data_IF_578707371510
#
_entry.id   IF_578707371510
#
_cell.length_a   1.000
_cell.length_b   1.000
_cell.length_c   1.000
_cell.angle_alpha   90.00
_cell.angle_beta   90.00
_cell.angle_gamma   90.00
#
_symmetry.space_group_name_H-M   'P 1'
#
loop_
_entity.id
_entity.type
_entity.pdbx_description
1 polymer ?
#
# COMPACT_ATOMS: atom_id res chain seq x y z
N UNK A 1 4.60 -70.22 55.92
CA UNK A 1 4.02 -70.11 55.10
C UNK A 1 3.53 -68.58 55.32
N UNK A 2 3.93 -67.59 54.31
CA UNK A 2 4.19 -66.62 53.89
C UNK A 2 2.54 -65.84 53.11
N UNK A 3 1.95 -65.03 53.68
CA UNK A 3 0.57 -64.13 53.21
C UNK A 3 1.56 -63.11 53.07
N UNK A 4 1.46 -63.08 51.26
CA UNK A 4 2.01 -61.53 50.59
C UNK A 4 0.81 -60.89 49.56
N UNK A 5 0.52 -59.93 50.03
CA UNK A 5 -0.69 -59.52 49.54
C UNK A 5 -0.33 -58.79 47.81
N UNK A 6 -1.10 -58.90 46.80
CA UNK A 6 -1.11 -57.90 46.01
C UNK A 6 -2.05 -57.29 45.69
N UNK A 7 -1.17 -55.76 46.03
CA UNK A 7 -2.41 -54.42 45.84
C UNK A 7 -2.07 -53.93 44.26
N UNK A 8 -2.88 -53.85 43.52
CA UNK A 8 -3.04 -53.56 42.16
C UNK A 8 -3.32 -51.74 41.73
N UNK A 9 -2.65 -51.45 41.77
CA UNK A 9 -2.59 -50.33 41.54
C UNK A 9 -3.26 -49.59 39.84
N UNK A 10 -4.21 -48.99 39.69
CA UNK A 10 -4.82 -48.98 38.42
C UNK A 10 -4.55 -47.42 38.46
N UNK A 11 -3.24 -47.46 36.97
CA UNK A 11 -2.92 -45.73 36.81
C UNK A 11 -4.09 -45.32 36.33
N UNK A 12 -5.25 -44.59 36.12
CA UNK A 12 -6.05 -43.98 34.97
C UNK A 12 -5.35 -42.42 34.42
N UNK A 13 -4.96 -43.27 33.39
CA UNK A 13 -4.66 -42.40 32.21
C UNK A 13 -5.55 -41.13 31.83
N UNK A 14 -5.37 -39.94 32.14
CA UNK A 14 -6.74 -39.02 32.40
C UNK A 14 -6.40 -37.89 30.92
N UNK A 15 -6.82 -38.76 29.74
CA UNK A 15 -6.61 -38.10 28.44
C UNK A 15 -7.52 -36.54 28.67
N UNK A 16 -6.53 -35.79 28.58
CA UNK A 16 -7.40 -34.25 28.34
C UNK A 16 -7.71 -34.47 26.59
N UNK A 17 -8.70 -34.05 26.24
CA UNK A 17 -9.06 -34.13 24.49
C UNK A 17 -8.21 -32.65 24.22
N UNK A 18 -7.42 -33.14 23.03
CA UNK A 18 -6.61 -32.34 22.36
C UNK A 18 -7.88 -31.56 21.95
N UNK A 19 -7.52 -30.14 22.01
CA UNK A 19 -8.35 -28.90 20.88
C UNK A 19 -8.51 -29.40 19.34
N UNK A 20 -9.47 -30.27 18.54
CA UNK A 20 -9.10 -30.28 17.20
C UNK A 20 -9.36 -28.69 16.70
N UNK A 21 -8.05 -28.53 16.15
CA UNK A 21 -7.80 -27.22 15.13
C UNK A 21 -8.78 -27.08 14.16
N UNK A 22 -9.86 -26.42 13.66
CA UNK A 22 -10.84 -26.50 12.54
C UNK A 22 -10.10 -26.91 11.70
N UNK A 23 -10.63 -27.18 10.50
CA UNK A 23 -9.81 -27.19 9.35
C UNK A 23 -10.33 -25.60 8.51
N UNK A 24 -9.38 -25.38 8.27
CA UNK A 24 -9.21 -23.72 7.76
C UNK A 24 -10.10 -24.00 6.27
N UNK A 25 -10.75 -23.26 6.49
CA UNK A 25 -11.64 -22.96 5.40
C UNK A 25 -11.28 -21.35 5.04
N UNK A 26 -10.45 -21.68 3.80
CA UNK A 26 -9.38 -20.33 3.71
C UNK A 26 -10.22 -19.63 3.49
N UNK A 27 -9.65 -18.27 2.75
CA UNK A 27 -9.87 -16.89 2.32
C UNK A 27 -10.70 -16.93 0.81
N UNK A 28 -11.87 -16.64 0.64
CA UNK A 28 -12.73 -16.29 -0.34
C UNK A 28 -11.74 -16.35 -1.76
N UNK A 29 -12.49 -17.46 -2.57
CA UNK A 29 -11.89 -17.02 -4.10
C UNK A 29 -12.31 -15.81 -4.88
N UNK A 30 -12.36 -15.58 -5.96
CA UNK A 30 -12.74 -14.08 -6.62
C UNK A 30 -13.99 -14.13 -7.41
N UNK A 31 -14.81 -15.07 -6.73
CA UNK A 31 -16.23 -14.98 -7.32
C UNK A 31 -17.39 -14.69 -6.75
N UNK A 32 -17.30 -13.71 -5.59
CA UNK A 32 -18.56 -13.79 -4.51
C UNK A 32 -19.13 -12.92 -5.65
N UNK A 33 -20.50 -13.16 -5.28
CA UNK A 33 -21.02 -12.11 -6.18
C UNK A 33 -21.58 -10.96 -5.43
N UNK A 34 -21.63 -9.62 -6.61
CA UNK A 34 -21.74 -8.14 -6.14
C UNK A 34 -23.11 -7.91 -5.17
N UNK A 35 -23.02 -7.49 -4.15
CA UNK A 35 -24.33 -6.82 -3.15
C UNK A 35 -23.50 -5.99 -3.51
N UNK A 36 -24.64 -4.90 -4.70
CA UNK A 36 -24.93 -3.69 -4.72
C UNK A 36 -25.54 -2.78 -3.62
N UNK A 37 -24.70 -2.33 -2.68
CA UNK A 37 -25.09 -0.99 -1.74
C UNK A 37 -25.05 0.21 -2.16
N UNK A 38 -25.98 0.75 -2.68
CA UNK A 38 -26.23 1.57 -3.68
C UNK A 38 -26.23 2.83 -2.51
N UNK A 39 -24.98 3.39 -2.50
CA UNK A 39 -25.11 4.99 -1.96
C UNK A 39 -25.06 5.68 -2.81
N UNK A 40 -25.91 6.73 -3.03
CA UNK A 40 -25.58 8.28 -3.68
C UNK A 40 -25.06 8.88 -2.96
N UNK A 41 -23.79 9.61 -3.11
CA UNK A 41 -23.72 10.83 -3.30
C UNK A 41 -22.90 11.44 -4.87
N UNK A 42 -22.92 12.80 -5.37
CA UNK A 42 -22.01 13.50 -5.74
C UNK A 42 -20.88 13.21 -6.26
N UNK A 43 -19.95 12.39 -6.80
CA UNK A 43 -18.38 12.11 -7.34
C UNK A 43 -18.19 12.60 -8.65
N UNK A 44 -18.33 13.04 -9.65
CA UNK A 44 -18.69 13.28 -10.92
C UNK A 44 -17.46 14.64 -11.04
N UNK A 45 -17.81 15.51 -10.00
CA UNK A 45 -17.26 16.77 -9.90
C UNK A 45 -15.93 16.44 -8.92
N UNK A 46 -15.41 15.86 -8.56
CA UNK A 46 -14.02 15.03 -7.78
C UNK A 46 -13.15 14.78 -8.44
N UNK A 47 -13.46 13.99 -9.36
CA UNK A 47 -12.51 13.76 -10.37
C UNK A 47 -11.83 14.32 -11.54
N UNK A 48 -12.87 15.59 -11.65
CA UNK A 48 -12.26 16.64 -12.77
C UNK A 48 -11.67 17.62 -11.72
N UNK A 49 -11.52 17.67 -10.14
CA UNK A 49 -10.51 18.71 -9.47
C UNK A 49 -9.23 18.18 -9.88
N UNK A 50 -8.95 16.54 -9.49
CA UNK A 50 -7.47 16.08 -9.82
C UNK A 50 -7.32 16.33 -11.45
N UNK A 51 -7.65 16.50 -11.78
CA UNK A 51 -7.27 16.72 -13.47
C UNK A 51 -7.50 18.52 -13.53
N UNK A 52 -7.92 19.70 -13.43
CA UNK A 52 -7.59 20.74 -13.28
C UNK A 52 -6.44 21.27 -12.60
N UNK A 53 -5.67 20.78 -11.42
CA UNK A 53 -4.26 20.95 -11.18
C UNK A 53 -3.45 20.45 -12.33
N UNK A 54 -3.46 19.55 -13.12
CA UNK A 54 -2.49 19.30 -14.29
C UNK A 54 -2.45 20.11 -15.31
N UNK A 55 -3.74 20.14 -15.83
CA UNK A 55 -3.55 20.67 -17.55
C UNK A 55 -3.46 22.72 -17.11
N UNK A 56 -3.31 23.21 -16.06
CA UNK A 56 -3.11 24.36 -16.27
C UNK A 56 -1.84 24.67 -15.74
N UNK A 57 -0.56 24.07 -15.65
CA UNK A 57 0.46 24.46 -15.43
C UNK A 57 1.47 24.70 -16.99
N UNK A 58 0.72 23.51 -17.97
CA UNK A 58 1.66 23.57 -19.11
C UNK A 58 1.20 24.61 -20.16
N UNK A 59 0.50 25.46 -19.82
CA UNK A 59 0.16 26.36 -20.94
C UNK A 59 1.00 27.60 -20.58
N UNK A 60 1.63 28.25 -19.37
CA UNK A 60 2.29 29.20 -19.19
C UNK A 60 3.88 29.12 -19.36
N UNK A 61 4.54 28.15 -19.57
CA UNK A 61 5.84 28.42 -19.34
C UNK A 61 6.63 28.21 -21.19
N UNK A 62 6.12 29.44 -21.76
CA UNK A 62 6.96 29.89 -22.96
C UNK A 62 7.29 31.15 -23.39
N UNK A 63 8.14 32.18 -22.40
CA UNK A 63 9.08 32.89 -23.01
C UNK A 63 9.62 33.50 -21.94
N UNK A 64 10.77 33.24 -22.03
CA UNK A 64 11.94 33.68 -21.71
C UNK A 64 13.41 33.36 -22.05
N UNK A 65 13.92 33.74 -23.34
CA UNK A 65 15.32 33.48 -23.30
C UNK A 65 16.16 34.90 -22.44
N UNK A 66 17.26 34.26 -22.08
CA UNK A 66 18.50 35.17 -21.30
C UNK A 66 19.57 34.43 -21.72
N UNK A 67 20.67 34.77 -22.09
CA UNK A 67 21.86 33.55 -22.57
C UNK A 67 22.65 34.59 -21.37
N UNK A 68 23.46 33.86 -20.81
CA UNK A 68 24.97 34.10 -20.04
C UNK A 68 25.92 32.78 -19.80
N UNK A 69 26.97 32.77 -20.08
CA UNK A 69 27.96 32.00 -20.44
C UNK A 69 29.10 32.00 -19.01
N UNK A 70 29.45 30.90 -18.32
CA UNK A 70 30.11 29.91 -17.76
C UNK A 70 31.07 30.44 -16.27
N UNK A 71 31.52 29.43 -15.78
CA UNK A 71 32.74 29.04 -15.30
C UNK A 71 32.36 27.81 -14.41
N UNK A 72 33.13 26.90 -14.47
CA UNK A 72 33.11 25.58 -13.90
C UNK A 72 33.89 25.68 -12.48
N UNK A 73 33.45 24.93 -11.59
CA UNK A 73 34.65 23.73 -10.93
C UNK A 73 34.21 21.95 -10.89
N UNK A 74 35.30 21.70 -11.43
CA UNK A 74 35.37 20.55 -11.82
C UNK A 74 35.21 19.99 -10.45
N UNK A 75 34.37 18.90 -9.86
CA UNK A 75 33.88 17.36 -9.38
C UNK A 75 33.30 16.95 -10.12
N UNK A 76 33.69 15.84 -10.42
CA UNK A 76 32.84 14.46 -11.51
C UNK A 76 32.01 13.81 -10.63
N UNK A 77 30.86 14.22 -10.05
CA UNK A 77 29.48 13.30 -9.77
C UNK A 77 28.64 13.22 -11.03
N UNK A 78 28.74 12.37 -11.26
CA UNK A 78 27.55 12.04 -12.65
C UNK A 78 26.28 12.53 -12.42
N UNK A 79 26.18 13.50 -12.29
CA UNK A 79 24.52 14.25 -11.95
C UNK A 79 24.41 14.50 -13.75
N UNK A 80 23.57 13.66 -13.82
CA UNK A 80 23.03 13.53 -15.36
C UNK A 80 21.62 14.46 -14.55
N UNK A 81 21.53 16.01 -15.47
CA UNK A 81 20.77 16.71 -15.75
C UNK A 81 19.33 15.84 -16.11
N UNK A 82 18.45 14.95 -15.19
CA UNK A 82 17.69 14.80 -16.00
C UNK A 82 16.60 15.84 -16.26
N UNK A 83 16.59 15.49 -17.67
CA UNK A 83 15.61 17.04 -18.14
C UNK A 83 14.45 17.00 -17.50
N UNK A 84 13.50 18.06 -17.93
CA UNK A 84 12.13 18.27 -17.02
C UNK A 84 11.04 17.06 -17.89
N UNK A 85 11.64 16.18 -18.32
CA UNK A 85 11.16 14.78 -18.64
C UNK A 85 10.58 13.86 -17.57
N UNK A 86 9.37 13.39 -17.85
CA UNK A 86 8.72 12.22 -16.77
C UNK A 86 9.94 11.10 -17.19
N UNK A 87 9.64 10.24 -16.04
CA UNK A 87 10.83 9.22 -15.79
C UNK A 87 10.13 8.38 -16.92
N UNK A 88 11.18 7.59 -17.50
CA UNK A 88 10.84 6.35 -18.62
C UNK A 88 10.88 4.97 -18.31
N UNK A 89 11.56 4.88 -16.62
CA UNK A 89 11.33 2.97 -16.31
C UNK A 89 11.05 3.72 -15.12
N UNK A 90 10.70 2.59 -14.22
CA UNK A 90 10.65 2.50 -12.86
C UNK A 90 11.83 3.16 -11.82
N UNK A 91 13.10 2.44 -12.34
CA UNK A 91 14.41 2.37 -12.01
C UNK A 91 14.50 4.31 -11.93
N UNK A 92 13.97 5.08 -13.02
CA UNK A 92 14.48 6.65 -12.77
C UNK A 92 13.53 7.56 -12.21
N UNK A 93 12.65 6.73 -11.63
CA UNK A 93 10.99 7.23 -11.49
C UNK A 93 11.24 7.08 -9.95
N UNK A 94 12.19 5.63 -9.46
CA UNK A 94 12.69 5.79 -8.08
C UNK A 94 13.91 6.62 -7.70
N UNK A 95 14.32 7.15 -8.67
CA UNK A 95 15.51 8.43 -8.64
C UNK A 95 14.99 9.26 -7.88
N UNK A 96 13.99 9.68 -9.07
CA UNK A 96 13.47 10.99 -8.79
C UNK A 96 12.25 11.13 -7.66
N UNK A 97 11.98 10.08 -7.07
CA UNK A 97 11.07 10.21 -6.17
C UNK A 97 12.02 10.54 -4.39
N UNK A 98 13.48 10.19 -5.20
CA UNK A 98 14.27 10.75 -3.90
C UNK A 98 14.69 11.62 -3.90
N UNK A 99 14.00 12.63 -4.56
CA UNK A 99 14.48 14.07 -4.83
C UNK A 99 13.06 14.79 -3.88
N UNK A 100 13.37 15.85 -4.11
CA UNK A 100 12.32 16.82 -3.54
C UNK A 100 11.68 17.38 -4.69
N UNK A 101 10.73 17.71 -5.25
CA UNK A 101 10.02 18.06 -5.72
C UNK A 101 10.33 19.87 -5.99
N UNK A 102 10.73 20.21 -7.50
CA UNK A 102 10.74 21.51 -7.67
C UNK A 102 10.62 21.53 -9.34
N UNK A 103 10.79 22.75 -10.02
CA UNK A 103 10.92 23.05 -11.46
C UNK A 103 11.56 22.25 -12.80
N UNK A 104 12.63 21.39 -11.72
CA UNK A 104 13.56 20.54 -12.42
C UNK A 104 13.08 19.06 -12.18
N UNK A 105 12.61 18.72 -10.93
CA UNK A 105 12.05 18.18 -10.61
C UNK A 105 10.81 17.54 -10.45
N UNK A 106 9.83 17.45 -11.25
CA UNK A 106 8.15 17.45 -11.29
C UNK A 106 7.98 16.41 -10.14
N UNK A 107 6.66 16.68 -9.58
CA UNK A 107 5.98 15.80 -8.79
C UNK A 107 5.67 14.55 -9.48
N UNK A 108 5.46 13.71 -8.75
CA UNK A 108 5.37 12.16 -9.21
C UNK A 108 4.12 11.84 -8.14
N UNK A 109 3.69 10.97 -8.36
CA UNK A 109 2.22 10.00 -7.88
C UNK A 109 2.58 8.67 -7.30
N UNK A 110 2.62 8.27 -6.20
CA UNK A 110 2.48 6.89 -5.84
C UNK A 110 1.19 6.40 -5.43
N UNK A 111 0.90 4.99 -6.30
CA UNK A 111 -0.21 4.47 -6.59
C UNK A 111 0.02 3.50 -5.81
N UNK A 112 -0.68 2.80 -3.89
CA UNK A 112 -0.10 2.21 -3.22
C UNK A 112 -1.29 1.12 -2.86
N UNK A 113 -1.15 -0.47 -3.48
CA UNK A 113 -1.93 -1.08 -3.17
C UNK A 113 -1.87 -1.29 -1.05
N UNK A 114 -2.74 -2.02 -0.75
CA UNK A 114 -2.35 -2.44 0.83
C UNK A 114 -2.51 -3.82 1.10
N UNK A 115 -3.15 -4.63 0.14
CA UNK A 115 -3.00 -6.31 0.40
C UNK A 115 -2.10 -6.38 0.28
N UNK A 116 -1.07 -7.54 1.23
CA UNK A 116 0.05 -8.47 0.51
C UNK A 116 1.14 -6.99 1.08
N UNK A 117 0.54 -5.91 1.01
CA UNK A 117 1.71 -4.83 0.17
C UNK A 117 2.76 -4.15 1.29
N UNK A 118 1.45 -3.20 1.85
CA UNK A 118 1.63 -2.82 3.57
C UNK A 118 1.32 -3.24 4.33
N UNK A 119 0.09 -3.81 4.14
CA UNK A 119 -0.80 -4.73 4.82
C UNK A 119 -1.15 -5.97 5.02
N UNK A 120 -1.06 -6.75 5.72
CA UNK A 120 -1.52 -7.77 6.50
C UNK A 120 -2.34 -8.45 7.14
N UNK A 121 -3.58 -8.70 6.66
CA UNK A 121 -4.86 -9.20 7.27
C UNK A 121 -5.51 -10.65 7.91
N UNK A 122 -5.93 -10.80 9.09
CA UNK A 122 -5.91 -11.82 9.82
C UNK A 122 -7.80 -12.10 10.16
N UNK A 123 -7.90 -13.02 10.19
CA UNK A 123 -9.50 -12.86 11.02
C UNK A 123 -8.70 -13.78 12.09
N UNK A 124 -7.81 -14.00 12.51
CA UNK A 124 -7.98 -15.14 13.90
C UNK A 124 -6.18 -13.88 14.48
N UNK A 125 -6.31 -13.75 15.65
CA UNK A 125 -5.37 -13.04 16.57
C UNK A 125 -3.97 -14.30 16.72
N UNK A 126 -4.38 -15.40 16.56
CA UNK A 126 -3.17 -16.67 16.33
C UNK A 126 -2.47 -16.93 15.03
N UNK A 127 -3.45 -16.32 14.02
CA UNK A 127 -2.35 -16.14 12.85
C UNK A 127 -1.73 -15.37 12.69
N UNK A 128 -2.27 -13.88 13.45
CA UNK A 128 -1.04 -12.81 13.41
C UNK A 128 -0.12 -13.07 14.24
N UNK A 129 -0.08 -13.57 15.15
CA UNK A 129 0.95 -14.28 16.20
C UNK A 129 1.86 -15.10 15.37
N UNK A 130 1.41 -16.30 14.76
CA UNK A 130 2.35 -17.21 13.72
C UNK A 130 3.32 -16.28 12.60
N UNK A 131 1.82 -15.35 11.91
CA UNK A 131 2.97 -14.32 10.80
C UNK A 131 3.58 -13.59 11.91
N UNK A 132 3.85 -13.08 13.01
CA UNK A 132 4.60 -12.30 12.95
C UNK A 132 5.81 -12.42 13.77
N UNK A 133 5.45 -14.47 14.06
CA UNK A 133 6.69 -14.91 14.42
C UNK A 133 7.68 -15.12 13.77
N UNK A 134 7.12 -15.20 12.65
CA UNK A 134 8.28 -15.89 11.09
C UNK A 134 8.34 -14.59 10.18
N UNK A 135 7.86 -13.13 10.62
CA UNK A 135 8.02 -12.12 9.33
C UNK A 135 8.84 -11.22 10.30
N UNK A 136 10.01 -10.92 10.22
CA UNK A 136 10.62 -9.05 11.05
C UNK A 136 10.31 -7.49 10.41
N UNK A 137 9.18 -7.70 9.01
CA UNK A 137 9.31 -6.71 8.56
C UNK A 137 8.12 -6.04 9.86
N UNK A 138 7.33 -7.03 10.21
CA UNK A 138 5.88 -6.48 10.53
C UNK A 138 6.20 -6.72 12.42
N UNK A 139 5.71 -5.74 12.86
CA UNK A 139 5.58 -5.79 14.89
C UNK A 139 4.28 -5.80 15.13
N UNK A 140 4.34 -5.89 16.74
CA UNK A 140 2.88 -6.18 17.07
C UNK A 140 2.31 -4.84 17.39
N UNK A 141 3.26 -3.78 17.44
CA UNK A 141 2.83 -2.33 18.36
C UNK A 141 2.12 -1.13 16.98
N UNK A 142 1.89 -2.32 15.45
CA UNK A 142 1.87 -1.97 14.19
C UNK A 142 0.66 -2.42 13.65
N UNK A 143 -0.03 -3.48 14.79
CA UNK A 143 -1.35 -3.98 14.29
C UNK A 143 -1.99 -2.78 14.71
N UNK A 144 -2.89 -2.58 13.13
CA UNK A 144 -4.71 -2.04 14.06
C UNK A 144 -6.05 -3.66 13.95
N UNK A 145 -6.99 -3.00 14.76
CA UNK A 145 -8.22 -4.01 14.12
C UNK A 145 -8.64 -3.11 13.34
N UNK A 146 -9.70 -3.63 12.59
CA UNK A 146 -10.80 -3.12 11.59
C UNK A 146 -12.14 -3.55 11.80
N UNK A 147 -13.40 -3.31 11.66
CA UNK A 147 -14.33 -4.10 11.74
C UNK A 147 -15.20 -4.23 10.45
N UNK A 148 -15.09 -5.24 9.98
CA UNK A 148 -15.87 -5.73 8.61
C UNK A 148 -17.65 -6.18 8.71
N UNK A 149 -18.23 -6.03 8.04
CA UNK A 149 -19.34 -5.97 8.01
C UNK A 149 -20.69 -5.40 9.34
N UNK A 150 -19.93 -3.95 9.24
CA UNK A 150 -20.87 -3.26 10.42
C UNK A 150 -20.88 -3.77 11.37
N UNK A 151 -19.72 -3.73 12.30
CA UNK A 151 -19.47 -4.31 13.86
C UNK A 151 -19.20 -6.06 13.81
N UNK A 152 -19.35 -6.80 12.84
CA UNK A 152 -19.61 -8.24 13.42
C UNK A 152 -17.90 -8.86 13.24
N UNK A 153 -17.05 -8.45 12.32
CA UNK A 153 -16.00 -9.37 12.57
C UNK A 153 -14.50 -8.34 12.74
N UNK A 154 -13.81 -8.63 13.73
CA UNK A 154 -12.79 -7.80 13.76
C UNK A 154 -11.47 -8.27 13.44
N UNK A 155 -10.68 -7.61 12.13
CA UNK A 155 -9.44 -8.00 11.43
C UNK A 155 -8.85 -7.39 12.01
N UNK A 156 -7.42 -8.20 12.39
CA UNK A 156 -6.10 -7.62 12.72
C UNK A 156 -5.04 -7.66 11.67
N UNK A 157 -4.95 -6.30 11.62
CA UNK A 157 -3.59 -6.22 10.60
C UNK A 157 -2.63 -5.45 10.67
N UNK A 158 -1.87 -6.31 10.28
CA UNK A 158 0.05 -5.74 10.25
C UNK A 158 -0.03 -4.68 9.45
N UNK A 159 1.09 -4.28 9.75
CA UNK A 159 1.63 -3.44 8.72
C UNK A 159 2.91 -2.92 8.58
N UNK A 160 3.68 -2.63 7.58
CA UNK A 160 4.80 -2.74 7.49
C UNK A 160 5.39 -1.35 7.87
N UNK A 161 5.86 -0.56 9.14
CA UNK A 161 6.57 0.26 9.28
C UNK A 161 7.82 1.22 8.52
N UNK A 162 8.87 0.47 8.19
CA UNK A 162 9.69 0.65 7.35
C UNK A 162 9.02 1.23 5.69
N UNK A 163 7.80 0.67 5.34
CA UNK A 163 7.28 1.43 4.19
C UNK A 163 6.76 2.19 4.14
N UNK A 164 5.85 2.57 5.48
CA UNK A 164 4.69 3.54 5.81
C UNK A 164 6.29 4.79 6.08
N UNK A 165 7.00 4.59 6.67
CA UNK A 165 8.01 5.61 6.67
C UNK A 165 8.67 6.30 5.25
N UNK A 166 8.96 4.83 4.28
CA UNK A 166 9.66 5.81 3.65
C UNK A 166 8.80 6.53 2.45
N UNK A 167 7.44 5.71 2.60
CA UNK A 167 5.98 6.34 2.35
C UNK A 167 5.91 8.25 2.49
N UNK A 168 6.06 8.24 3.94
CA UNK A 168 5.89 9.57 4.84
C UNK A 168 7.13 10.43 4.44
N UNK A 169 8.44 9.90 3.68
CA UNK A 169 9.78 10.93 3.80
C UNK A 169 9.19 10.98 1.85
N UNK A 170 8.73 10.32 1.37
CA UNK A 170 8.13 10.48 -0.29
C UNK A 170 7.18 11.68 -0.41
N UNK A 171 6.07 11.86 0.42
CA UNK A 171 5.61 12.88 0.78
C UNK A 171 5.71 13.97 1.48
N UNK A 172 6.94 14.16 2.76
CA UNK A 172 7.45 15.21 2.52
C UNK A 172 8.68 15.99 1.86
N UNK A 173 9.00 14.94 0.99
CA UNK A 173 9.80 15.88 -0.89
C UNK A 173 8.94 16.53 -1.46
N UNK A 174 7.38 16.63 -1.38
CA UNK A 174 6.48 17.07 -1.97
C UNK A 174 5.57 16.58 -2.85
N UNK A 175 5.94 14.85 -2.74
CA UNK A 175 5.05 14.02 -3.92
C UNK A 175 3.92 13.37 -3.36
N UNK A 176 2.99 12.88 -4.25
CA UNK A 176 1.57 12.67 -4.13
C UNK A 176 1.36 11.05 -3.44
N UNK A 177 0.66 10.92 -2.61
CA UNK A 177 0.16 9.38 -2.21
C UNK A 177 -1.49 9.30 -2.52
N UNK A 178 -1.64 8.23 -3.47
CA UNK A 178 -2.73 7.95 -3.11
C UNK A 178 -2.66 5.87 -3.18
N UNK A 179 -3.59 6.20 -2.71
CA UNK A 179 -4.46 4.31 -2.43
C UNK A 179 -5.16 3.79 -2.96
N UNK A 180 -4.79 2.74 -3.64
CA UNK A 180 -5.80 1.75 -5.04
C UNK A 180 -5.58 0.51 -4.36
N UNK A 181 -6.76 0.23 -3.80
CA UNK A 181 -6.67 -1.43 -3.08
C UNK A 181 -7.97 -1.94 -3.47
N UNK A 182 -8.11 -3.35 -3.79
CA UNK A 182 -8.84 -4.36 -3.66
C UNK A 182 -9.61 -4.33 -2.24
N UNK A 183 -9.22 -4.19 -1.04
CA UNK A 183 -9.53 -4.55 -0.01
C UNK A 183 -10.96 -3.50 0.23
N UNK A 184 -11.30 -3.74 1.11
CA UNK A 184 -12.83 -2.73 2.04
C UNK A 184 -12.25 -1.94 2.88
N UNK A 185 -11.03 -1.92 2.99
CA UNK A 185 -10.88 -1.12 4.54
C UNK A 185 -11.52 0.57 4.59
N UNK A 186 -11.98 1.05 5.54
CA UNK A 186 -12.34 2.34 5.79
C UNK A 186 -11.45 3.07 6.03
N UNK A 187 -11.56 4.43 5.15
CA UNK A 187 -10.77 5.35 5.15
C UNK A 187 -10.27 5.84 6.15
N UNK A 188 -11.14 6.44 7.44
CA UNK A 188 -10.90 6.93 8.42
C UNK A 188 -9.45 6.68 9.08
N UNK A 189 -10.01 4.97 9.31
CA UNK A 189 -9.01 3.85 10.55
C UNK A 189 -7.92 4.20 9.54
N UNK A 190 -7.53 3.88 8.17
CA UNK A 190 -6.35 3.72 7.22
C UNK A 190 -5.55 5.38 7.12
N UNK A 191 -6.39 6.35 7.39
CA UNK A 191 -5.52 7.53 7.44
C UNK A 191 -5.19 7.42 8.86
N UNK A 192 -5.76 7.50 9.66
CA UNK A 192 -5.52 7.26 11.37
C UNK A 192 -4.31 6.45 10.99
N UNK A 193 -4.10 5.67 11.08
CA UNK A 193 -2.90 4.70 10.50
C UNK A 193 -1.78 5.59 10.07
N UNK A 194 -2.09 5.52 8.93
CA UNK A 194 -0.95 6.52 8.06
C UNK A 194 -0.34 7.53 8.91
N UNK A 195 -1.29 8.24 9.19
CA UNK A 195 -0.71 9.84 9.93
C UNK A 195 0.35 9.36 11.50
N UNK A 196 -0.25 8.22 12.05
CA UNK A 196 0.77 7.99 12.61
C UNK A 196 2.46 7.35 12.49
N UNK A 197 2.30 7.43 10.89
CA UNK A 197 3.63 7.24 10.19
C UNK A 197 4.00 8.42 9.62
N UNK A 198 3.29 9.74 9.59
CA UNK A 198 3.38 10.23 9.33
C UNK A 198 3.10 11.10 7.75
N UNK A 199 2.24 9.87 6.85
CA UNK A 199 1.66 10.01 5.76
C UNK A 199 0.44 10.57 6.14
N UNK A 200 -0.16 12.05 5.29
CA UNK A 200 -0.98 12.38 5.37
C UNK A 200 -2.25 11.48 3.87
N UNK A 201 -3.18 11.08 4.17
CA UNK A 201 -4.07 10.79 2.93
C UNK A 201 -5.76 11.46 2.85
N UNK A 202 -5.64 11.88 1.47
CA UNK A 202 -7.16 12.83 1.26
C UNK A 202 -7.90 11.40 0.68
N UNK A 203 -9.42 12.17 1.18
CA UNK A 203 -10.48 10.92 0.82
C UNK A 203 -10.38 10.77 -0.70
N UNK A 204 -9.85 11.96 -1.33
CA UNK A 204 -10.16 12.22 -3.08
C UNK A 204 -9.11 11.15 -3.79
N UNK A 205 -7.91 10.66 -2.89
CA UNK A 205 -7.44 10.31 -3.43
C UNK A 205 -7.12 8.54 -2.57
N UNK A 206 -8.43 8.06 -2.23
CA UNK A 206 -8.09 6.91 -1.64
C UNK A 206 -9.45 5.80 -2.53
N UNK A 207 -9.16 4.97 -2.95
CA UNK A 207 -10.45 3.97 -3.62
C UNK A 207 -9.52 2.47 -3.48
N UNK A 208 -11.13 2.39 -2.93
CA UNK A 208 -11.21 0.86 -2.44
C UNK A 208 -12.22 -0.07 -3.34
N UNK A 209 -12.37 -1.52 -3.16
CA UNK A 209 -12.86 -2.19 -4.12
C UNK A 209 -14.44 -1.50 -4.30
N UNK A 210 -15.10 -0.57 -3.52
CA UNK A 210 -16.57 -0.18 -4.17
C UNK A 210 -16.03 1.07 -4.73
N UNK A 211 -15.15 1.89 -4.99
CA UNK A 211 -15.03 3.21 -5.90
C UNK A 211 -14.52 2.13 -7.10
N UNK A 212 -14.57 1.16 -7.29
CA UNK A 212 -14.01 0.12 -8.22
C UNK A 212 -15.30 -0.11 -9.23
N UNK A 213 -16.21 -0.21 -8.86
CA UNK A 213 -17.52 -0.26 -9.84
C UNK A 213 -17.47 -1.64 -10.21
N UNK A 214 -16.78 -2.76 -9.70
CA UNK A 214 -16.38 -4.05 -10.77
C UNK A 214 -15.60 -3.66 -11.50
N UNK A 215 -14.33 -2.80 -12.28
CA UNK A 215 -13.72 -2.73 -12.80
C UNK A 215 -12.39 -3.32 -12.46
N UNK A 216 -11.43 -3.96 -12.79
CA UNK A 216 -10.56 -4.56 -12.68
C UNK A 216 -9.09 -3.22 -12.56
N UNK A 217 -8.17 -3.35 -11.51
CA UNK A 217 -7.49 -2.53 -10.83
C UNK A 217 -6.75 -1.96 -12.37
N UNK A 218 -6.26 -2.84 -13.10
CA UNK A 218 -5.39 -1.88 -14.48
C UNK A 218 -6.27 -1.01 -15.30
N UNK A 219 -7.50 -1.36 -15.07
CA UNK A 219 -8.41 -0.41 -16.28
C UNK A 219 -9.22 0.41 -15.32
N UNK A 220 -9.36 0.17 -13.92
CA UNK A 220 -9.36 1.81 -13.29
C UNK A 220 -8.58 2.52 -12.97
N UNK A 221 -7.23 2.13 -13.01
CA UNK A 221 -6.11 2.95 -12.50
C UNK A 221 -6.07 3.88 -14.58
N UNK A 222 -6.24 3.11 -14.95
CA UNK A 222 -5.64 3.65 -16.83
C UNK A 222 -6.92 5.01 -16.99
N UNK A 223 -8.08 4.43 -16.80
CA UNK A 223 -9.41 4.94 -17.40
C UNK A 223 -10.06 5.70 -16.18
N UNK A 224 -9.91 5.92 -14.76
CA UNK A 224 -10.42 6.61 -14.19
C UNK A 224 -9.73 7.19 -13.08
N UNK A 225 -8.38 7.24 -12.90
CA UNK A 225 -7.34 7.99 -12.55
C UNK A 225 -6.56 8.49 -13.60
N UNK A 226 -6.63 7.88 -14.76
CA UNK A 226 -5.65 8.29 -16.07
C UNK A 226 -3.99 8.69 -16.16
N UNK A 227 -4.14 7.59 -14.94
CA UNK A 227 -2.58 7.45 -14.61
C UNK A 227 -1.57 7.44 -15.32
N UNK A 228 -0.30 8.35 -15.68
CA UNK A 228 0.69 8.76 -16.66
C UNK A 228 2.16 8.29 -16.19
N UNK A 229 3.09 8.30 -17.02
CA UNK A 229 4.20 8.49 -16.20
C UNK A 229 4.93 9.08 -14.91
N UNK A 230 4.02 9.70 -14.09
CA UNK A 230 3.91 10.61 -13.14
C UNK A 230 4.01 9.59 -12.16
N UNK A 231 3.37 8.64 -12.80
CA UNK A 231 2.61 7.34 -11.46
C UNK A 231 3.39 6.23 -11.29
N UNK A 232 3.45 6.01 -10.31
CA UNK A 232 4.16 4.26 -9.81
C UNK A 232 3.02 3.80 -9.08
N UNK A 233 2.68 2.23 -9.76
CA UNK A 233 1.99 1.35 -8.89
C UNK A 233 2.74 0.70 -8.41
N UNK A 234 2.80 0.54 -6.64
CA UNK A 234 3.30 -0.84 -6.06
C UNK A 234 2.29 -1.56 -5.50
N UNK A 235 2.06 -3.11 -5.66
CA UNK A 235 1.30 -3.83 -5.56
C UNK A 235 2.27 -5.29 -5.88
N UNK A 236 1.19 -6.62 -4.89
CA UNK A 236 1.88 -7.65 -5.18
C UNK A 236 1.81 -8.79 -5.58
N UNK A 237 0.42 -7.99 -6.86
CA UNK A 237 0.32 -8.80 -8.23
C UNK A 237 0.37 -8.64 -9.29
N UNK A 238 1.59 -9.01 -10.41
CA UNK A 238 1.86 -9.05 -11.76
C UNK A 238 0.18 -8.59 -12.42
N UNK A 239 -1.07 -8.94 -12.17
CA UNK A 239 -1.99 -8.56 -12.85
C UNK A 239 -2.62 -7.60 -12.72
N UNK A 240 -2.24 -6.66 -11.52
CA UNK A 240 -2.93 -5.37 -11.19
C UNK A 240 -1.79 -4.30 -12.26
N UNK A 241 -0.55 -4.78 -12.87
CA UNK A 241 0.57 -3.96 -13.51
C UNK A 241 -0.83 -2.74 -14.67
N UNK A 242 -0.93 -1.48 -14.56
CA UNK A 242 -1.62 -0.59 -15.38
C UNK A 242 -0.29 -0.63 -16.79
N UNK A 243 -1.10 0.19 -17.67
CA UNK A 243 -0.56 -0.12 -19.23
C UNK A 243 -0.45 1.32 -18.80
N UNK A 244 -0.59 2.88 -18.27
CA UNK A 244 0.01 3.49 -18.67
C UNK A 244 0.69 4.25 -17.73
N UNK A 245 0.95 3.56 -15.98
CA UNK A 245 1.88 3.82 -15.30
C UNK A 245 3.01 3.03 -14.88
N UNK A 246 4.00 3.50 -14.52
CA UNK A 246 4.99 2.25 -13.86
C UNK A 246 4.63 1.63 -12.80
N UNK A 247 4.83 0.32 -12.73
CA UNK A 247 4.54 -0.67 -12.07
C UNK A 247 5.81 -1.28 -11.05
N UNK A 248 5.91 -1.38 -10.12
CA UNK A 248 6.70 -2.35 -9.44
C UNK A 248 5.82 -3.69 -8.30
N UNK A 249 6.22 -4.46 -8.53
CA UNK A 249 5.97 -5.91 -7.98
C UNK A 249 6.67 -5.89 -6.45
N UNK A 250 6.15 -6.02 -5.83
CA UNK A 250 6.50 -6.59 -4.42
C UNK A 250 5.84 -7.73 -3.71
N UNK A 251 7.14 -8.10 -2.72
CA UNK A 251 7.34 -9.59 -2.32
C UNK A 251 7.53 -9.47 -0.65
N UNK A 252 7.17 -10.31 0.09
CA UNK A 252 7.33 -10.03 1.73
C UNK A 252 8.65 -9.89 2.03
N UNK A 253 9.67 -9.96 1.36
CA UNK A 253 11.04 -9.40 1.83
C UNK A 253 10.88 -7.99 1.34
N UNK A 254 10.89 -7.31 0.47
CA UNK A 254 11.22 -5.59 0.30
C UNK A 254 10.33 -4.84 -0.54
N UNK A 255 10.02 -3.63 0.01
CA UNK A 255 9.36 -2.31 -0.82
C UNK A 255 10.51 -1.54 -1.57
N UNK A 256 10.34 -1.12 -2.36
CA UNK A 256 11.23 -0.37 -3.70
C UNK A 256 11.40 1.06 -3.02
N UNK A 257 11.03 1.60 -1.91
CA UNK A 257 11.35 3.20 -1.37
C UNK A 257 11.76 3.05 -0.06
N UNK A 258 13.51 3.14 -0.42
CA UNK A 258 14.01 3.24 0.92
C UNK A 258 13.97 4.30 1.97
N UNK A 259 13.86 4.49 3.21
CA UNK A 259 14.07 5.77 4.37
C UNK A 259 15.35 5.95 3.89
N UNK A 260 15.66 7.04 3.65
CA UNK A 260 17.03 7.79 3.50
C UNK A 260 17.51 8.47 4.60
N UNK A 261 18.24 8.24 5.37
CA UNK A 261 19.17 8.86 6.26
C UNK A 261 19.32 10.24 6.43
#
# INVERSE_FOLDING_TARGET
MTIASKVETALVHNMQPQPKIPEDEGYWTEDDPTYVIECKPQKSQIIESWHQQQNSEVSQASKSKNKFTLLQPTNKSTFCPLGNDYPKTAQQWLQKAHMPVSSENPELTLLLDLDSSSFVAFEFHYQLRAFLTTNTRFKDEDCISCFYKGDTIALFIAVDAQALKAVAQFQQRGHKVAIVTKGRYVFEDTAKLFASYGVELSRDTYFNRTDMHGLKKPKFIDEKLLAGNNCLLIDDKEKNRPINAFFSQIDFTHFPLKVIP
#
